data_IF_323584484958
#
_entry.id   IF_323584484958
#
_cell.length_a   1.000
_cell.length_b   1.000
_cell.length_c   1.000
_cell.angle_alpha   90.00
_cell.angle_beta   90.00
_cell.angle_gamma   90.00
#
_symmetry.space_group_name_H-M   'P 1'
#
loop_
_entity.id
_entity.type
_entity.pdbx_description
1 polymer ?
#
# COMPACT_ATOMS: atom_id res chain seq x y z
N UNK A 1 -7.00 22.57 55.92
CA UNK A 1 -6.20 21.39 55.23
C UNK A 1 -6.52 20.63 53.98
N UNK A 2 -5.86 20.98 53.08
CA UNK A 2 -6.61 19.92 51.82
C UNK A 2 -5.94 18.45 52.10
N UNK A 3 -6.72 17.62 52.58
CA UNK A 3 -5.89 15.85 52.58
C UNK A 3 -5.09 15.31 50.90
N UNK A 4 -3.93 15.82 50.28
CA UNK A 4 -3.55 15.48 48.94
C UNK A 4 -3.59 14.01 49.00
N UNK A 5 -4.65 13.61 48.25
CA UNK A 5 -5.28 12.06 47.73
C UNK A 5 -3.74 12.07 46.82
N UNK A 6 -3.02 11.39 47.28
CA UNK A 6 -1.82 11.14 46.14
C UNK A 6 -1.84 9.71 45.65
N UNK A 7 -1.57 9.38 44.33
CA UNK A 7 -1.60 8.19 43.61
C UNK A 7 -1.25 6.86 44.29
N UNK A 8 -1.02 5.86 44.56
CA UNK A 8 -0.42 4.94 44.98
C UNK A 8 0.37 4.22 43.89
N UNK A 9 1.61 3.57 44.29
CA UNK A 9 2.35 3.22 43.75
C UNK A 9 2.04 1.85 43.07
N UNK A 10 1.23 1.12 44.10
CA UNK A 10 0.74 0.28 43.16
C UNK A 10 -0.39 -0.24 42.77
N UNK A 11 -1.31 1.16 42.61
CA UNK A 11 -2.00 1.42 41.60
C UNK A 11 -1.65 1.57 40.20
N UNK A 12 -0.38 2.23 40.16
CA UNK A 12 -0.08 2.52 39.16
C UNK A 12 0.58 1.32 38.69
N UNK A 13 1.18 0.79 39.78
CA UNK A 13 2.19 -0.85 38.85
C UNK A 13 1.17 -1.82 38.17
N UNK A 14 -0.20 -1.53 38.84
CA UNK A 14 -1.21 -2.67 38.27
C UNK A 14 -1.93 -2.06 36.84
N UNK A 15 -2.03 -0.79 37.07
CA UNK A 15 -2.45 -0.43 35.60
C UNK A 15 -1.75 -0.39 34.52
N UNK A 16 -0.34 -0.27 34.94
CA UNK A 16 0.62 -0.75 33.70
C UNK A 16 0.67 -2.45 33.53
N UNK A 17 0.72 -3.37 34.61
CA UNK A 17 0.16 -4.33 34.03
C UNK A 17 -0.62 -4.82 32.78
N UNK A 18 -1.83 -3.79 33.45
CA UNK A 18 -2.95 -4.73 32.10
C UNK A 18 -3.01 -3.51 30.87
N UNK A 19 -2.18 -2.74 31.12
CA UNK A 19 -1.82 -1.73 29.68
C UNK A 19 -1.24 -2.51 29.01
N UNK A 20 -0.22 -2.97 29.65
CA UNK A 20 1.28 -4.18 28.82
C UNK A 20 0.59 -5.36 28.25
N UNK A 21 -0.68 -5.79 29.00
CA UNK A 21 -1.28 -6.95 28.48
C UNK A 21 -2.11 -6.96 27.24
N UNK A 22 -3.13 -6.04 27.74
CA UNK A 22 -4.16 -5.32 26.18
C UNK A 22 -3.11 -4.74 25.00
N UNK A 23 -1.86 -4.02 25.52
CA UNK A 23 -0.86 -3.85 23.82
C UNK A 23 -0.28 -4.78 23.21
N UNK A 24 0.00 -5.82 24.21
CA UNK A 24 0.63 -7.25 23.76
C UNK A 24 -0.03 -8.36 22.19
N UNK A 25 -1.71 -7.52 22.76
CA UNK A 25 -2.50 -8.10 21.78
C UNK A 25 -3.14 -7.57 20.81
N UNK A 26 -3.36 -6.20 21.15
CA UNK A 26 -3.75 -5.05 20.18
C UNK A 26 -2.87 -4.53 18.77
N UNK A 27 -1.46 -4.40 19.48
CA UNK A 27 -0.22 -3.85 18.23
C UNK A 27 -0.42 -4.67 17.16
N UNK A 28 -0.29 -6.08 17.66
CA UNK A 28 -0.06 -6.69 16.05
C UNK A 28 -1.73 -6.93 15.38
N UNK A 29 -2.76 -6.87 16.40
CA UNK A 29 -3.69 -6.87 15.56
C UNK A 29 -4.00 -5.44 14.04
N UNK A 30 -3.55 -4.55 15.22
CA UNK A 30 -3.72 -3.30 14.60
C UNK A 30 -3.27 -3.50 13.43
N UNK A 31 -1.76 -3.69 13.34
CA UNK A 31 -1.02 -3.81 11.87
C UNK A 31 -0.97 -4.38 11.24
N UNK A 32 -2.02 -5.86 11.45
CA UNK A 32 -2.27 -6.74 10.39
C UNK A 32 -3.62 -5.92 9.65
N UNK A 33 -4.42 -4.97 10.29
CA UNK A 33 -5.40 -4.70 9.67
C UNK A 33 -5.36 -3.22 9.18
N UNK A 34 -3.90 -2.70 9.29
CA UNK A 34 -3.85 -1.81 8.96
C UNK A 34 -3.09 -1.97 7.68
N UNK A 35 -1.96 -2.94 7.49
CA UNK A 35 -1.44 -3.73 6.29
C UNK A 35 -2.70 -3.81 5.40
N UNK A 36 -3.71 -4.29 5.76
CA UNK A 36 -4.75 -4.90 4.78
C UNK A 36 -5.51 -3.73 3.90
N UNK A 37 -5.46 -2.71 4.56
CA UNK A 37 -5.74 -1.15 4.32
C UNK A 37 -5.10 -0.66 3.32
N UNK A 38 -3.80 -0.71 3.60
CA UNK A 38 -3.13 -0.46 2.68
C UNK A 38 -2.98 -0.97 1.19
N UNK A 39 -2.83 -2.38 1.39
CA UNK A 39 -2.94 -3.17 0.01
C UNK A 39 -4.48 -2.65 -0.37
N UNK A 40 -5.28 -2.62 0.07
CA UNK A 40 -6.80 -2.49 -0.63
C UNK A 40 -6.85 -1.39 -1.22
N UNK A 41 -5.94 0.00 -0.51
CA UNK A 41 -5.94 1.39 -1.04
C UNK A 41 -5.39 1.17 -1.94
N UNK A 42 -4.00 0.68 -2.06
CA UNK A 42 -3.26 0.32 -3.55
C UNK A 42 -3.78 -0.22 -4.57
N UNK A 43 -4.48 -1.57 -4.18
CA UNK A 43 -5.42 -2.00 -5.51
C UNK A 43 -6.30 -0.90 -5.89
N UNK A 44 -7.33 0.00 -5.22
CA UNK A 44 -8.18 0.48 -5.41
C UNK A 44 -7.55 2.34 -6.30
N UNK A 45 -6.59 2.99 -5.74
CA UNK A 45 -5.75 3.84 -7.09
C UNK A 45 -5.15 2.68 -7.88
N UNK A 46 -4.52 1.84 -8.10
CA UNK A 46 -4.09 1.03 -9.25
C UNK A 46 -5.21 0.84 -10.49
N UNK A 47 -6.12 0.49 -9.48
CA UNK A 47 -7.80 0.35 -10.70
C UNK A 47 -8.06 1.98 -11.13
N UNK A 48 -8.02 2.92 -10.32
CA UNK A 48 -8.17 4.30 -11.12
C UNK A 48 -7.18 4.72 -12.30
N UNK A 49 -5.99 4.63 -11.92
CA UNK A 49 -4.76 4.33 -12.73
C UNK A 49 -4.53 3.66 -14.31
N UNK A 50 -5.43 2.48 -13.90
CA UNK A 50 -5.40 1.69 -14.79
C UNK A 50 -6.38 2.13 -16.19
N UNK A 51 -7.51 2.36 -15.76
CA UNK A 51 -8.61 2.90 -16.40
C UNK A 51 -8.13 4.34 -17.72
N UNK A 52 -7.70 5.48 -16.83
CA UNK A 52 -6.43 6.55 -17.45
C UNK A 52 -5.31 6.00 -18.43
N UNK A 53 -4.98 5.20 -17.92
CA UNK A 53 -3.52 4.59 -18.59
C UNK A 53 -4.20 3.92 -19.65
N UNK A 54 -5.44 2.45 -19.57
CA UNK A 54 -5.45 2.22 -20.99
C UNK A 54 -6.25 3.19 -22.36
N UNK A 55 -7.11 4.37 -21.37
CA UNK A 55 -7.21 5.65 -22.23
C UNK A 55 -6.13 5.91 -23.15
N UNK A 56 -4.96 6.27 -22.40
CA UNK A 56 -3.87 6.74 -22.82
C UNK A 56 -3.23 6.22 -23.88
N UNK A 57 -3.02 4.84 -23.91
CA UNK A 57 -2.29 3.66 -24.60
C UNK A 57 -3.43 3.73 -25.90
N UNK A 58 -4.69 3.99 -25.68
CA UNK A 58 -5.57 3.95 -27.00
C UNK A 58 -5.77 5.35 -27.71
N UNK A 59 -5.37 5.97 -26.90
CA UNK A 59 -4.75 7.79 -27.87
C UNK A 59 -3.35 7.79 -28.57
N UNK A 60 -2.89 6.42 -28.30
CA UNK A 60 -1.57 6.51 -28.80
C UNK A 60 -0.16 7.16 -27.79
N UNK A 61 -0.29 7.11 -26.35
CA UNK A 61 0.54 7.62 -25.61
C UNK A 61 0.90 6.43 -25.02
N UNK A 62 2.78 6.57 -24.12
CA UNK A 62 3.18 4.99 -23.29
C UNK A 62 2.46 5.23 -21.81
N UNK A 63 2.46 3.95 -21.58
CA UNK A 63 2.31 3.96 -20.45
C UNK A 63 3.24 5.02 -19.44
N UNK A 64 4.26 5.05 -19.59
CA UNK A 64 5.78 6.13 -18.93
C UNK A 64 5.14 7.92 -19.01
N UNK A 65 4.57 7.53 -20.53
CA UNK A 65 3.94 9.26 -20.36
C UNK A 65 2.81 9.53 -19.81
N UNK A 66 1.72 8.80 -19.78
CA UNK A 66 0.96 8.59 -18.94
C UNK A 66 1.32 8.91 -17.22
N UNK A 67 1.56 7.96 -16.75
CA UNK A 67 2.84 8.24 -15.77
C UNK A 67 3.34 9.71 -15.35
N UNK A 68 4.38 9.77 -16.40
CA UNK A 68 4.81 11.46 -15.75
C UNK A 68 4.14 12.39 -16.00
N UNK A 69 2.63 12.52 -16.29
CA UNK A 69 2.16 13.40 -16.58
C UNK A 69 0.88 13.90 -15.30
N UNK A 70 1.05 12.51 -14.69
CA UNK A 70 -0.11 12.40 -13.69
C UNK A 70 0.21 13.61 -12.65
N UNK A 71 1.18 14.26 -12.56
CA UNK A 71 2.21 15.36 -11.56
C UNK A 71 2.53 17.10 -11.94
N UNK A 72 2.47 17.18 -13.47
CA UNK A 72 2.68 17.80 -14.18
C UNK A 72 4.17 18.05 -13.41
N UNK A 73 4.51 17.34 -13.58
CA UNK A 73 6.45 17.06 -12.92
C UNK A 73 7.12 16.34 -13.86
N UNK A 74 6.58 15.25 -14.63
CA UNK A 74 7.71 14.56 -15.38
C UNK A 74 8.25 13.32 -14.70
N UNK A 75 7.58 13.18 -13.53
CA UNK A 75 8.46 12.46 -12.45
C UNK A 75 7.85 11.11 -13.03
N UNK A 76 8.49 10.41 -12.77
CA UNK A 76 8.52 8.40 -13.03
C UNK A 76 7.64 7.88 -11.75
N UNK A 77 8.24 8.54 -10.09
CA UNK A 77 7.87 8.18 -9.38
C UNK A 77 6.82 8.87 -8.50
N UNK A 78 5.47 8.80 -8.54
CA UNK A 78 4.86 9.61 -7.77
C UNK A 78 4.24 8.78 -6.21
N UNK A 79 4.23 9.72 -4.80
CA UNK A 79 3.84 9.59 -3.58
C UNK A 79 2.24 9.51 -4.25
N UNK A 80 1.39 8.36 -3.33
CA UNK A 80 0.43 8.43 -2.95
C UNK A 80 0.80 8.69 -1.11
N UNK A 81 0.33 9.77 -1.04
CA UNK A 81 0.32 9.57 1.21
C UNK A 81 -0.43 8.91 1.90
N UNK A 82 0.57 8.10 2.05
CA UNK A 82 0.08 7.23 3.47
C UNK A 82 -0.12 5.22 2.69
N UNK A 83 0.03 5.33 1.45
CA UNK A 83 -0.29 4.09 0.75
C UNK A 83 1.41 3.68 -0.01
N UNK A 84 1.84 4.34 -0.63
CA UNK A 84 2.98 3.99 -1.92
C UNK A 84 3.22 5.03 -2.55
N UNK A 85 4.38 4.30 -3.62
CA UNK A 85 4.23 4.89 -4.78
C UNK A 85 4.56 4.40 -5.93
N UNK A 86 3.56 5.12 -6.93
CA UNK A 86 3.09 4.82 -8.13
C UNK A 86 4.69 4.89 -9.12
N UNK A 87 4.69 4.27 -9.74
CA UNK A 87 5.68 4.19 -10.65
C UNK A 87 5.65 3.00 -11.56
N UNK A 88 5.88 3.64 -13.14
CA UNK A 88 6.34 2.41 -14.32
C UNK A 88 6.81 1.17 -13.81
N UNK A 89 6.02 0.37 -14.57
CA UNK A 89 6.48 -1.01 -14.12
C UNK A 89 6.97 -1.84 -15.63
N UNK A 90 7.58 -1.07 -16.04
CA UNK A 90 8.54 -1.35 -17.31
C UNK A 90 9.37 -2.90 -17.00
N UNK A 91 8.62 -3.95 -17.11
CA UNK A 91 9.64 -5.32 -17.71
C UNK A 91 9.74 -6.32 -18.89
N UNK A 92 10.80 -5.96 -19.31
CA UNK A 92 11.49 -6.52 -20.82
C UNK A 92 10.22 -6.08 -22.00
N UNK A 93 10.85 -4.86 -21.70
CA UNK A 93 9.66 -3.65 -22.85
C UNK A 93 8.25 -3.40 -23.05
N UNK A 94 7.31 -4.45 -22.08
CA UNK A 94 5.80 -4.47 -21.46
C UNK A 94 5.63 -3.47 -20.61
N UNK A 95 4.85 -2.34 -20.96
CA UNK A 95 3.82 -1.23 -20.50
C UNK A 95 3.67 -1.67 -19.52
N UNK A 96 3.79 -1.40 -18.72
CA UNK A 96 2.73 -1.18 -16.89
C UNK A 96 3.13 -0.20 -16.13
N UNK A 97 2.42 -0.52 -14.99
CA UNK A 97 1.90 0.82 -13.87
C UNK A 97 2.24 -0.19 -12.56
N UNK A 98 2.75 0.02 -11.72
CA UNK A 98 2.99 -0.55 -10.49
C UNK A 98 2.92 0.83 -8.86
N UNK A 99 2.38 0.05 -8.36
CA UNK A 99 2.14 1.07 -6.47
C UNK A 99 3.54 0.08 -5.92
N UNK A 100 4.17 0.74 -5.25
CA UNK A 100 4.80 0.31 -4.32
C UNK A 100 4.81 0.75 -3.00
N UNK A 101 3.98 0.02 -2.33
CA UNK A 101 3.74 0.22 -0.40
C UNK A 101 5.40 0.67 -0.07
N UNK A 102 4.67 1.56 0.37
CA UNK A 102 5.80 2.96 1.27
C UNK A 102 5.89 2.02 2.51
N UNK A 103 5.27 1.53 3.54
CA UNK A 103 5.45 1.65 4.38
C UNK A 103 4.60 0.41 5.30
N UNK A 104 4.83 -0.41 6.95
CA UNK A 104 4.20 -1.44 7.22
C UNK A 104 4.82 -2.63 6.60
N UNK A 105 4.42 -3.83 7.15
CA UNK A 105 5.00 -5.19 6.85
C UNK A 105 5.07 -5.45 5.51
N UNK A 106 4.52 -4.43 4.36
CA UNK A 106 4.34 -5.08 2.86
C UNK A 106 5.70 -3.53 2.47
N UNK A 107 6.34 -3.07 3.05
CA UNK A 107 7.12 -2.14 2.52
C UNK A 107 8.27 -2.46 1.81
N UNK A 108 8.14 -1.83 0.33
CA UNK A 108 8.84 -2.39 -0.82
C UNK A 108 8.45 -3.49 -1.73
N UNK A 109 6.93 -3.76 -1.03
CA UNK A 109 6.00 -4.85 -2.24
C UNK A 109 5.69 -3.73 -3.16
N UNK A 110 5.06 -4.55 -4.36
CA UNK A 110 4.66 -4.39 -5.26
C UNK A 110 3.32 -4.84 -5.72
N UNK A 111 2.42 -3.91 -6.13
CA UNK A 111 1.40 -4.40 -7.31
C UNK A 111 1.26 -3.91 -8.41
N UNK A 112 1.48 -5.10 -9.65
CA UNK A 112 1.51 -4.57 -10.98
C UNK A 112 0.17 -4.92 -12.01
N UNK A 113 -0.14 -3.58 -12.76
CA UNK A 113 -0.15 -4.22 -13.98
C UNK A 113 0.36 -4.23 -15.30
N UNK A 114 0.74 -5.11 -15.94
CA UNK A 114 1.52 -5.56 -17.09
C UNK A 114 0.35 -5.27 -17.79
N UNK A 115 0.91 -4.81 -19.70
CA UNK A 115 -0.13 -4.61 -20.82
C UNK A 115 0.73 -5.48 -21.91
N UNK A 116 0.10 -6.95 -22.05
CA UNK A 116 0.19 -7.45 -23.47
C UNK A 116 -0.61 -7.82 -24.60
N UNK A 117 -0.34 -5.80 -25.07
CA UNK A 117 -1.32 -5.60 -26.63
C UNK A 117 -2.13 -5.10 -25.26
N UNK A 118 -3.44 -5.30 -26.14
CA UNK A 118 -4.46 -4.86 -25.16
C UNK A 118 -5.19 -5.30 -24.09
N UNK A 119 -4.31 -6.50 -23.72
CA UNK A 119 -4.30 -7.17 -22.50
C UNK A 119 -3.74 -6.49 -20.69
N UNK A 120 -5.03 -6.36 -19.83
CA UNK A 120 -3.87 -6.28 -18.70
C UNK A 120 -4.21 -6.83 -18.05
N UNK A 121 -2.22 -7.51 -17.16
CA UNK A 121 -2.66 -8.76 -16.02
C UNK A 121 -2.25 -8.17 -14.92
N UNK A 122 -2.70 -8.52 -13.81
CA UNK A 122 -2.60 -7.90 -12.87
C UNK A 122 -1.50 -9.30 -11.80
N UNK A 123 -0.52 -8.98 -11.15
CA UNK A 123 0.43 -9.36 -10.47
C UNK A 123 0.80 -8.57 -9.57
N UNK A 124 1.03 -9.61 -8.23
CA UNK A 124 1.39 -8.50 -7.03
C UNK A 124 2.71 -9.60 -6.73
N UNK A 125 3.67 -9.32 -5.55
CA UNK A 125 4.30 -9.95 -4.81
C UNK A 125 4.09 -11.19 -3.48
N UNK A 126 4.34 -12.13 -4.25
CA UNK A 126 4.04 -13.06 -3.53
C UNK A 126 4.01 -13.14 -1.78
N UNK A 127 5.32 -12.42 -1.24
CA UNK A 127 5.29 -11.98 -0.06
C UNK A 127 4.06 -11.31 0.40
N UNK A 128 3.80 -10.50 -0.22
CA UNK A 128 2.35 -9.64 0.89
C UNK A 128 1.26 -11.14 0.55
N UNK A 129 1.62 -11.80 2.04
CA UNK A 129 0.88 -12.58 2.60
C UNK A 129 -0.32 -12.32 3.86
N UNK A 130 -1.37 -13.29 3.89
CA UNK A 130 -2.74 -12.92 4.38
C UNK A 130 -3.46 -11.65 4.58
N UNK A 131 -3.59 -11.45 3.14
CA UNK A 131 -4.78 -10.59 2.47
C UNK A 131 -4.58 -11.38 1.40
N UNK A 132 -5.77 -11.02 0.77
CA UNK A 132 -6.63 -11.84 -0.78
C UNK A 132 -6.40 -10.60 -1.45
N UNK A 133 -5.87 -10.63 -2.76
CA UNK A 133 -6.04 -9.73 -3.70
C UNK A 133 -7.08 -10.60 -4.88
N UNK A 134 -7.90 -9.79 -5.14
CA UNK A 134 -8.94 -10.18 -6.42
C UNK A 134 -8.49 -10.10 -7.51
N UNK A 135 -8.46 -10.76 -8.65
CA UNK A 135 -8.13 -10.74 -10.27
C UNK A 135 -6.65 -10.56 -9.90
N UNK A 136 -5.44 -10.99 -9.34
CA UNK A 136 -4.60 -10.63 -9.43
C UNK A 136 -3.51 -11.80 -9.34
N UNK A 137 -2.55 -12.08 -9.84
CA UNK A 137 -1.31 -13.71 -9.86
C UNK A 137 -0.43 -13.64 -8.80
N UNK A 138 -0.25 -14.31 -7.49
CA UNK A 138 0.92 -14.07 -7.08
C UNK A 138 2.48 -14.07 -8.19
N UNK A 139 3.19 -12.92 -8.20
CA UNK A 139 4.54 -12.60 -8.43
C UNK A 139 5.60 -12.99 -8.10
N UNK A 140 7.00 -14.45 -7.91
CA UNK A 140 7.81 -14.46 -7.25
C UNK A 140 8.62 -13.32 -6.84
#
# INVERSE_FOLDING_TARGET
MRKQQGFSLIELLIVVAIIGTLAAIAVPAYTAQKDKSDVAAAMASLKSLLAGATLAVHEGQTVASYVTGLDGTASTTLVINGIGTIQDATAGNVPGIKIVISDGTFSGKDIKYSQAGTIWKCDYDKTITGVTIDGCSARP
#
